data_IF_911804561095
#
_entry.id   IF_911804561095
#
_cell.length_a   1.000
_cell.length_b   1.000
_cell.length_c   1.000
_cell.angle_alpha   90.00
_cell.angle_beta   90.00
_cell.angle_gamma   90.00
#
_symmetry.space_group_name_H-M   'P 1'
#
loop_
_entity.id
_entity.type
_entity.pdbx_description
1 polymer ?
#
# COMPACT_ATOMS: atom_id res chain seq x y z
N UNK A 1 18.74 -27.66 -19.75
CA UNK A 1 17.50 -27.58 -18.74
C UNK A 1 16.99 -26.62 -17.80
N UNK A 2 16.17 -25.56 -19.02
CA UNK A 2 15.91 -24.11 -18.20
C UNK A 2 14.90 -24.28 -16.98
N UNK A 3 15.36 -24.43 -15.89
CA UNK A 3 13.88 -24.79 -14.54
C UNK A 3 13.28 -23.20 -14.93
N UNK A 4 12.03 -23.39 -15.43
CA UNK A 4 10.93 -22.78 -15.68
C UNK A 4 10.36 -22.31 -14.03
N UNK A 5 10.81 -21.16 -13.36
CA UNK A 5 10.54 -21.11 -12.07
C UNK A 5 9.17 -20.88 -11.79
N UNK A 6 8.06 -21.27 -11.47
CA UNK A 6 6.40 -21.22 -11.42
C UNK A 6 6.30 -19.57 -10.48
N UNK A 7 5.94 -18.84 -11.07
CA UNK A 7 5.57 -17.30 -9.49
C UNK A 7 5.39 -17.71 -8.48
N UNK A 8 6.39 -17.46 -7.63
CA UNK A 8 5.84 -17.68 -6.31
C UNK A 8 4.59 -17.42 -5.60
N UNK A 9 4.09 -16.54 -6.61
CA UNK A 9 2.60 -16.28 -6.11
C UNK A 9 1.67 -15.98 -7.49
N UNK A 10 0.46 -16.58 -7.45
CA UNK A 10 -0.62 -16.92 -8.33
C UNK A 10 -1.21 -15.60 -8.51
N UNK A 11 -1.15 -14.49 -7.36
CA UNK A 11 -1.94 -13.44 -7.19
C UNK A 11 -1.59 -12.54 -6.57
N UNK A 12 -1.03 -10.86 -6.48
CA UNK A 12 -0.70 -9.67 -5.33
C UNK A 12 -2.39 -8.85 -5.43
N UNK A 13 -2.83 -8.58 -4.40
CA UNK A 13 -3.71 -7.43 -4.25
C UNK A 13 -3.09 -6.25 -3.96
N UNK A 14 -3.29 -5.59 -4.76
CA UNK A 14 -3.22 -3.75 -4.43
C UNK A 14 -4.41 -3.22 -4.41
N UNK A 15 -4.55 -2.54 -3.15
CA UNK A 15 -5.28 -1.57 -2.75
C UNK A 15 -5.02 -0.23 -2.12
N UNK A 16 -6.01 0.31 -3.10
CA UNK A 16 -5.53 2.13 -2.72
C UNK A 16 -6.93 2.68 -1.84
N UNK A 17 -6.62 3.28 -0.48
CA UNK A 17 -7.82 3.15 0.53
C UNK A 17 -7.60 4.83 0.78
N UNK A 18 -8.65 5.30 0.90
CA UNK A 18 -8.88 6.67 1.39
C UNK A 18 -10.02 7.00 2.40
N UNK A 19 -9.40 7.23 3.44
CA UNK A 19 -9.91 7.61 4.50
C UNK A 19 -10.51 9.31 4.37
N UNK A 20 -12.14 9.24 5.16
CA UNK A 20 -12.31 10.85 4.67
C UNK A 20 -11.78 11.77 6.17
N UNK A 21 -10.93 12.75 6.21
CA UNK A 21 -10.97 13.48 7.61
C UNK A 21 -12.14 13.62 8.46
N UNK A 22 -13.22 13.64 8.15
CA UNK A 22 -14.35 13.53 8.82
C UNK A 22 -15.05 12.00 9.12
N UNK A 23 -14.46 11.33 8.89
CA UNK A 23 -14.59 9.64 9.01
C UNK A 23 -15.13 9.19 10.45
N UNK A 24 -15.99 8.88 11.07
CA UNK A 24 -16.33 9.08 12.33
C UNK A 24 -15.44 7.46 13.14
N UNK A 25 -14.77 7.38 14.57
CA UNK A 25 -14.04 6.41 14.78
C UNK A 25 -15.00 4.90 14.58
N UNK A 26 -16.66 4.87 15.04
CA UNK A 26 -17.60 3.85 14.53
C UNK A 26 -17.70 3.39 13.42
N UNK A 27 -17.37 4.46 12.33
CA UNK A 27 -17.77 4.00 10.88
C UNK A 27 -16.53 3.53 10.29
N UNK A 28 -15.02 3.80 10.77
CA UNK A 28 -13.71 3.49 10.85
C UNK A 28 -13.77 1.94 11.04
N UNK A 29 -13.90 2.00 12.49
CA UNK A 29 -14.01 0.18 13.02
C UNK A 29 -15.13 -0.75 12.00
N UNK A 30 -16.41 -0.20 11.93
CA UNK A 30 -16.99 -1.03 10.90
C UNK A 30 -16.93 -1.31 9.18
N UNK A 31 -16.08 -0.04 8.93
CA UNK A 31 -14.95 -0.81 8.02
C UNK A 31 -13.84 -1.65 7.61
N UNK A 32 -13.52 -1.72 9.06
CA UNK A 32 -12.67 -2.25 9.28
C UNK A 32 -12.69 -3.56 9.78
N UNK A 33 -13.52 -4.20 9.89
CA UNK A 33 -14.81 -5.53 10.45
C UNK A 33 -14.66 -6.25 8.77
N UNK A 34 -15.48 -5.38 7.97
CA UNK A 34 -15.75 -5.82 6.70
C UNK A 34 -14.78 -5.85 6.09
N UNK A 35 -13.63 -4.90 6.21
CA UNK A 35 -12.26 -5.13 5.27
C UNK A 35 -11.58 -6.67 5.46
N UNK A 36 -11.76 -6.66 7.29
CA UNK A 36 -10.94 -7.68 7.60
C UNK A 36 -11.52 -8.95 7.37
N UNK A 37 -12.95 -9.51 6.91
CA UNK A 37 -13.82 -10.49 6.13
C UNK A 37 -13.20 -10.53 5.20
N UNK A 38 -13.47 -9.02 4.39
CA UNK A 38 -13.30 -9.40 2.85
C UNK A 38 -11.77 -9.93 2.62
N UNK A 39 -10.78 -9.64 3.19
CA UNK A 39 -9.34 -10.09 3.28
C UNK A 39 -8.93 -11.55 3.55
N UNK A 40 -9.58 -12.21 4.93
CA UNK A 40 -9.59 -13.70 5.13
C UNK A 40 -10.30 -14.25 4.11
N UNK A 41 -11.37 -13.74 3.62
CA UNK A 41 -12.12 -14.76 2.32
C UNK A 41 -10.80 -14.53 1.09
N UNK A 42 -10.64 -13.74 0.57
CA UNK A 42 -10.43 -13.24 -0.79
C UNK A 42 -8.34 -13.43 -0.60
N UNK A 43 -7.75 -12.93 0.33
CA UNK A 43 -6.11 -12.66 0.51
C UNK A 43 -5.37 -14.32 0.20
N UNK A 44 -5.98 -15.11 0.93
CA UNK A 44 -5.47 -16.62 0.76
C UNK A 44 -3.90 -16.82 0.78
N UNK A 45 -3.62 -15.97 1.86
CA UNK A 45 -1.55 -15.72 2.08
C UNK A 45 -1.33 -15.38 0.95
N UNK A 46 -1.69 -14.52 -0.04
CA UNK A 46 -0.96 -13.72 -1.26
C UNK A 46 -0.57 -12.85 -0.87
N UNK A 47 0.58 -12.12 -1.37
CA UNK A 47 1.08 -10.58 -1.37
C UNK A 47 -0.01 -9.79 -1.52
N UNK A 48 0.01 -8.76 -0.54
CA UNK A 48 -0.96 -7.73 -0.88
C UNK A 48 -0.58 -6.58 0.16
N UNK A 49 -0.67 -5.12 -0.91
CA UNK A 49 -0.29 -4.01 -0.67
C UNK A 49 -1.39 -3.38 -0.18
N UNK A 50 -1.87 -2.39 0.78
CA UNK A 50 -2.32 -0.96 1.14
C UNK A 50 -1.99 -0.26 1.09
N UNK A 51 -2.67 0.65 -0.05
CA UNK A 51 -1.77 2.43 -0.03
C UNK A 51 -2.59 3.40 0.00
N UNK A 52 -2.17 4.40 0.11
CA UNK A 52 -2.95 5.64 0.07
C UNK A 52 -2.96 6.48 1.15
N UNK A 53 -4.47 7.48 1.43
CA UNK A 53 -4.50 8.47 2.61
C UNK A 53 -5.23 8.26 3.31
N UNK A 54 -4.89 7.60 4.53
CA UNK A 54 -5.92 7.17 5.53
C UNK A 54 -6.03 8.30 6.35
N UNK A 55 -5.62 9.77 6.55
CA UNK A 55 -6.17 10.79 7.38
C UNK A 55 -6.25 10.19 8.88
N UNK A 56 -5.49 9.35 9.00
CA UNK A 56 -5.82 8.67 10.45
C UNK A 56 -4.31 7.74 10.69
N UNK A 57 -3.89 8.35 12.61
CA UNK A 57 -2.61 7.38 12.48
C UNK A 57 -3.09 6.46 13.66
N UNK A 58 -3.93 5.75 13.08
CA UNK A 58 -4.52 4.88 13.54
C UNK A 58 -4.81 3.58 12.83
N UNK A 59 -4.18 2.52 12.07
CA UNK A 59 -4.67 1.50 11.49
C UNK A 59 -4.09 0.44 11.32
N UNK A 60 -4.50 0.45 13.19
CA UNK A 60 -4.03 -1.09 13.83
C UNK A 60 -5.18 -2.48 13.31
N UNK A 61 -6.01 -2.24 12.75
CA UNK A 61 -6.89 -3.48 11.94
C UNK A 61 -6.10 -3.70 10.68
N UNK A 62 -5.41 -3.16 10.09
CA UNK A 62 -4.63 -3.60 9.15
C UNK A 62 -2.99 -4.50 9.44
N UNK A 63 -2.53 -3.98 10.89
CA UNK A 63 -1.63 -4.92 11.62
C UNK A 63 -2.56 -5.83 12.01
N UNK A 64 -3.58 -6.40 12.54
CA UNK A 64 -4.19 -7.13 12.95
C UNK A 64 -4.35 -8.39 11.56
N UNK A 65 -4.08 -7.93 10.77
CA UNK A 65 -4.70 -8.46 9.39
C UNK A 65 -2.76 -9.21 9.14
N UNK A 66 -1.86 -8.77 9.95
CA UNK A 66 -0.28 -9.08 9.29
C UNK A 66 0.10 -8.15 8.83
N UNK A 67 -0.62 -6.92 8.51
CA UNK A 67 0.60 -6.17 7.32
C UNK A 67 1.25 -5.18 8.82
N UNK A 68 2.48 -4.50 8.55
CA UNK A 68 3.37 -4.05 8.58
C UNK A 68 3.62 -2.55 7.57
N UNK A 69 3.04 -1.38 7.94
CA UNK A 69 3.64 -0.43 7.93
C UNK A 69 4.87 0.01 7.69
N UNK A 70 4.84 -0.04 6.14
CA UNK A 70 6.54 0.37 5.16
C UNK A 70 6.66 1.45 5.11
N UNK A 71 5.69 2.82 4.60
CA UNK A 71 6.29 4.39 5.33
C UNK A 71 6.84 4.82 6.43
N UNK A 72 8.16 4.83 6.51
CA UNK A 72 8.63 5.26 7.68
C UNK A 72 9.19 6.54 7.67
N UNK A 73 8.18 7.79 6.33
CA UNK A 73 8.81 8.79 6.37
C UNK A 73 7.82 10.14 6.34
N UNK A 74 7.65 11.74 6.75
CA UNK A 74 6.87 12.25 6.86
C UNK A 74 6.21 12.13 5.23
N UNK A 75 4.75 11.86 5.19
CA UNK A 75 4.55 12.36 3.69
C UNK A 75 4.03 13.82 3.30
N UNK A 76 3.46 14.37 4.98
CA UNK A 76 3.00 15.25 4.69
C UNK A 76 3.97 16.59 5.67
N UNK A 77 3.82 17.98 5.46
CA UNK A 77 5.09 19.00 6.68
C UNK A 77 5.32 18.46 7.84
N UNK A 78 4.26 17.95 8.47
CA UNK A 78 4.02 17.66 9.94
C UNK A 78 3.38 16.45 10.18
N UNK A 79 2.82 15.76 9.16
CA UNK A 79 2.21 14.25 9.42
C UNK A 79 2.67 13.55 8.45
N UNK A 80 2.13 12.05 9.32
CA UNK A 80 2.50 11.13 7.99
C UNK A 80 1.11 10.39 8.02
N UNK A 81 0.17 11.14 6.72
CA UNK A 81 -1.10 10.14 6.56
C UNK A 81 -0.80 9.57 5.30
N UNK A 82 -0.37 9.73 4.48
CA UNK A 82 -0.21 8.57 3.16
C UNK A 82 0.73 7.56 4.00
N UNK A 83 0.26 6.26 3.67
CA UNK A 83 0.42 4.94 4.24
C UNK A 83 0.62 3.97 3.43
N UNK A 84 1.32 2.78 4.01
CA UNK A 84 1.59 1.51 3.28
C UNK A 84 1.85 0.21 3.66
N UNK A 85 1.24 -0.41 3.44
CA UNK A 85 0.62 -1.33 4.43
C UNK A 85 0.98 -2.89 3.37
N UNK A 86 2.26 -3.70 4.27
CA UNK A 86 2.52 -4.96 3.35
C UNK A 86 2.23 -6.35 3.87
N UNK A 87 1.75 -7.34 3.77
CA UNK A 87 2.00 -8.58 4.35
C UNK A 87 3.13 -9.61 4.09
N UNK A 88 3.76 -8.76 2.84
CA UNK A 88 5.25 -9.40 2.54
C UNK A 88 6.07 -8.20 2.81
N UNK A 89 6.81 -8.37 3.74
CA UNK A 89 7.92 -7.10 4.03
C UNK A 89 9.06 -7.46 2.92
N UNK A 90 9.40 -8.60 2.59
CA UNK A 90 10.07 -9.05 1.57
C UNK A 90 10.35 -8.39 0.66
N UNK A 91 9.52 -7.94 -0.05
CA UNK A 91 9.10 -7.80 -1.58
C UNK A 91 9.27 -6.17 -1.54
N UNK A 92 9.08 -5.44 -0.42
CA UNK A 92 9.06 -4.00 -0.68
C UNK A 92 9.92 -2.60 -0.26
N UNK A 93 10.57 -1.57 -1.29
CA UNK A 93 10.98 -0.71 -0.38
C UNK A 93 10.42 0.29 -1.16
N UNK A 94 10.00 0.94 0.17
CA UNK A 94 9.61 2.48 0.14
C UNK A 94 10.68 3.54 -0.27
N UNK A 95 10.28 4.24 -1.38
CA UNK A 95 11.14 5.73 -2.06
C UNK A 95 10.57 6.62 -1.88
N UNK A 96 10.96 7.48 -0.86
CA UNK A 96 10.88 9.17 -1.04
C UNK A 96 10.80 9.81 -2.47
N UNK A 97 9.96 10.44 -3.03
CA UNK A 97 10.68 10.74 -4.33
C UNK A 97 10.86 12.55 -3.96
N UNK A 98 11.89 13.00 -4.18
CA UNK A 98 12.28 14.50 -3.74
C UNK A 98 10.64 15.33 -4.68
N UNK A 99 10.36 16.53 -4.42
CA UNK A 99 8.99 16.92 -4.83
C UNK A 99 9.49 17.66 -6.01
N UNK A 100 8.83 17.13 -6.67
CA UNK A 100 9.19 17.49 -8.40
C UNK A 100 8.76 19.21 -8.57
N UNK A 101 9.46 20.11 -8.49
CA UNK A 101 9.13 21.10 -8.33
C UNK A 101 7.97 21.45 -9.69
N UNK A 102 6.91 22.01 -8.66
CA UNK A 102 5.82 22.54 -9.39
C UNK A 102 4.46 21.33 -9.41
N UNK A 103 3.95 20.60 -8.31
CA UNK A 103 3.15 19.92 -7.79
C UNK A 103 2.42 20.48 -6.93
N UNK A 104 0.80 21.27 -7.20
CA UNK A 104 0.02 21.78 -6.37
C UNK A 104 -0.54 20.78 -5.38
N UNK A 105 0.02 20.10 -4.81
CA UNK A 105 -0.22 19.01 -3.68
C UNK A 105 0.22 19.28 -2.29
N UNK A 106 0.03 19.26 -1.18
CA UNK A 106 0.17 19.40 -0.18
C UNK A 106 0.45 18.48 0.02
N UNK A 107 0.78 16.84 0.00
CA UNK A 107 1.06 15.83 0.06
C UNK A 107 2.28 15.30 -0.98
N UNK A 108 3.29 15.20 -0.33
CA UNK A 108 4.32 14.46 -0.96
C UNK A 108 4.04 13.11 -1.72
N UNK A 109 4.23 12.29 -2.80
CA UNK A 109 3.80 11.42 -3.65
C UNK A 109 4.77 10.23 -2.87
N UNK A 110 3.63 9.07 -1.97
CA UNK A 110 4.49 8.26 -1.84
C UNK A 110 4.49 7.09 -2.67
N UNK A 111 5.86 6.46 -2.80
CA UNK A 111 5.91 5.17 -3.93
C UNK A 111 6.53 3.92 -3.74
N UNK A 112 5.63 3.09 -3.25
CA UNK A 112 6.26 1.72 -3.24
C UNK A 112 6.69 1.17 -4.31
N UNK A 113 7.69 0.43 -4.47
CA UNK A 113 8.07 -0.66 -5.70
C UNK A 113 8.54 -1.94 -5.11
N UNK A 114 7.65 -2.79 -5.59
CA UNK A 114 7.85 -4.23 -5.26
C UNK A 114 9.45 -4.46 -6.53
N UNK A 115 9.97 -5.36 -5.51
CA UNK A 115 11.38 -5.68 -5.60
C UNK A 115 11.09 -7.19 -6.29
N UNK A 116 10.38 -7.67 -6.55
CA UNK A 116 10.34 -9.62 -7.41
C UNK A 116 9.48 -8.98 -8.57
N UNK A 117 10.38 -7.73 -9.69
CA UNK A 117 10.04 -7.95 -11.18
C UNK A 117 11.48 -8.14 -11.39
N UNK A 118 11.78 -9.19 -11.37
CA UNK A 118 13.14 -9.04 -13.23
C UNK A 118 11.99 -9.78 -14.53
N UNK A 119 11.65 -9.20 -15.25
CA UNK A 119 11.49 -9.12 -16.64
C UNK A 119 10.44 -8.44 -17.40
N UNK A 120 10.49 -7.88 -18.22
CA UNK A 120 10.26 -7.15 -19.40
C UNK A 120 8.17 -6.90 -19.15
N UNK A 121 7.66 -5.38 -18.98
CA UNK A 121 7.43 -5.24 -20.28
C UNK A 121 7.04 -3.51 -20.58
N UNK A 122 8.09 -2.75 -21.01
CA UNK A 122 7.64 -1.26 -21.30
C UNK A 122 6.16 -1.22 -21.85
N UNK A 123 5.36 -0.76 -21.84
CA UNK A 123 4.77 0.49 -22.96
C UNK A 123 3.74 2.20 -22.03
N UNK A 124 4.49 3.00 -21.87
CA UNK A 124 4.12 4.39 -21.19
C UNK A 124 4.48 4.86 -22.65
N UNK A 125 3.38 5.44 -23.56
CA UNK A 125 3.67 6.26 -24.77
C UNK A 125 2.52 7.53 -24.55
N UNK A 126 2.96 8.50 -23.90
CA UNK A 126 2.19 9.88 -23.75
C UNK A 126 1.13 10.15 -24.90
N UNK A 127 0.22 10.39 -24.58
CA UNK A 127 -0.52 11.32 -25.75
C UNK A 127 -1.11 12.78 -25.08
#
# INVERSE_FOLDING_TARGET
MSSQTSPKYKQIYITNMYISPSCSPSDLSNFADEFTMFAAANFDNSPSVITGDFNSSDCSFLEALGHTNIVKFPTRLDKTLDLGFTNDEGVYETRRRSPILKLRSLHCPCFTKNIQQNTHQSLLTPV
#
